data_IF_265872065638
#
_entry.id   IF_265872065638
#
_cell.length_a   1.000
_cell.length_b   1.000
_cell.length_c   1.000
_cell.angle_alpha   90.00
_cell.angle_beta   90.00
_cell.angle_gamma   90.00
#
_symmetry.space_group_name_H-M   'P 1'
#
loop_
_entity.id
_entity.type
_entity.pdbx_description
1 polymer ?
#
# COMPACT_ATOMS: atom_id res chain seq x y z
N UNK A 1 -26.29 1.05 -15.63
CA UNK A 1 -25.49 0.64 -16.14
C UNK A 1 -24.08 0.93 -15.01
N UNK A 2 -23.35 -0.02 -14.40
CA UNK A 2 -22.49 0.04 -13.53
C UNK A 2 -20.69 0.24 -14.77
N UNK A 3 -20.26 1.35 -14.07
CA UNK A 3 -19.24 1.51 -15.13
C UNK A 3 -18.01 0.85 -14.24
N UNK A 4 -17.23 -0.50 -14.46
CA UNK A 4 -16.20 -0.42 -13.34
C UNK A 4 -14.79 -0.45 -14.19
N UNK A 5 -14.58 0.23 -13.40
CA UNK A 5 -12.81 0.82 -13.79
C UNK A 5 -11.53 -0.78 -13.30
N UNK A 6 -10.77 -1.57 -13.84
CA UNK A 6 -9.87 -2.15 -13.10
C UNK A 6 -8.21 -1.91 -13.34
N UNK A 7 -7.89 -1.14 -12.30
CA UNK A 7 -7.21 -0.75 -11.67
C UNK A 7 -5.70 -1.65 -12.15
N UNK A 8 -4.45 -1.45 -12.89
CA UNK A 8 -3.57 -2.20 -12.45
C UNK A 8 -3.03 -3.09 -10.88
N UNK A 9 -2.85 -3.97 -10.85
CA UNK A 9 -2.46 -4.55 -9.54
C UNK A 9 -1.10 -4.69 -9.20
N UNK A 10 -0.65 -3.93 -7.91
CA UNK A 10 0.74 -3.99 -7.74
C UNK A 10 1.06 -5.03 -7.06
N UNK A 11 1.88 -5.78 -7.55
CA UNK A 11 2.27 -6.71 -6.55
C UNK A 11 3.79 -6.84 -6.00
N UNK A 12 3.68 -7.44 -5.08
CA UNK A 12 4.54 -7.38 -4.07
C UNK A 12 5.40 -8.68 -3.89
N UNK A 13 6.30 -9.07 -3.76
CA UNK A 13 6.97 -9.88 -3.59
C UNK A 13 7.92 -10.13 -2.59
N UNK A 14 7.26 -10.92 -1.26
CA UNK A 14 7.82 -10.66 -0.17
C UNK A 14 8.50 -12.48 0.50
N UNK A 15 9.39 -12.35 1.50
CA UNK A 15 9.66 -13.71 1.57
C UNK A 15 9.54 -14.03 3.13
N UNK A 16 8.88 -14.84 3.60
CA UNK A 16 8.83 -15.54 4.80
C UNK A 16 9.63 -15.05 5.88
N UNK A 17 9.50 -14.78 6.95
CA UNK A 17 9.95 -14.47 8.38
C UNK A 17 10.81 -13.17 7.79
N UNK A 18 10.83 -12.44 6.48
CA UNK A 18 11.51 -11.37 6.28
C UNK A 18 10.35 -9.98 6.33
N UNK A 19 10.54 -8.92 6.62
CA UNK A 19 9.92 -7.59 6.35
C UNK A 19 10.06 -6.79 5.39
N UNK A 20 8.80 -6.23 4.85
CA UNK A 20 8.84 -5.44 3.70
C UNK A 20 8.41 -4.21 3.99
N UNK A 21 8.91 -3.40 4.22
CA UNK A 21 8.23 -1.57 4.01
C UNK A 21 7.96 -1.08 2.72
N UNK A 22 6.54 -0.75 3.02
CA UNK A 22 5.70 0.01 1.57
C UNK A 22 5.11 1.45 2.13
N UNK A 23 5.83 2.33 1.12
CA UNK A 23 6.23 3.80 1.25
C UNK A 23 5.20 4.27 0.52
N UNK A 24 4.04 5.04 0.98
CA UNK A 24 3.14 5.93 0.26
C UNK A 24 3.57 7.21 0.02
N UNK A 25 3.07 8.24 -0.66
CA UNK A 25 3.39 9.40 -1.34
C UNK A 25 2.37 10.21 -0.27
N UNK A 26 1.47 10.17 0.52
CA UNK A 26 0.30 10.53 1.23
C UNK A 26 0.60 9.69 2.59
N UNK A 27 -0.20 10.33 3.55
CA UNK A 27 -0.57 9.62 4.63
C UNK A 27 -1.89 8.47 4.48
N UNK A 28 -1.29 7.52 5.28
CA UNK A 28 -2.33 6.18 5.15
C UNK A 28 -3.23 6.82 6.59
N UNK A 29 -4.31 6.64 6.35
CA UNK A 29 -5.48 7.02 7.21
C UNK A 29 -5.97 5.51 7.30
N UNK A 30 -5.71 4.60 6.55
CA UNK A 30 -6.25 3.22 7.16
C UNK A 30 -5.90 1.75 6.08
N UNK A 31 -6.22 0.84 6.51
CA UNK A 31 -5.91 -0.32 6.02
C UNK A 31 -7.05 -1.56 5.42
N UNK A 32 -6.94 -2.54 4.87
CA UNK A 32 -7.20 -3.69 5.03
C UNK A 32 -6.63 -4.79 4.77
N UNK A 33 -6.48 -5.61 5.58
CA UNK A 33 -5.55 -7.31 4.89
C UNK A 33 -6.31 -8.53 4.77
N UNK A 34 -6.28 -9.09 3.87
CA UNK A 34 -7.33 -10.06 3.25
C UNK A 34 -6.84 -11.40 4.22
N UNK A 35 -5.65 -11.47 4.58
CA UNK A 35 -5.21 -12.89 5.34
C UNK A 35 -4.44 -12.09 6.65
N UNK A 36 -4.93 -12.15 7.92
CA UNK A 36 -4.05 -11.77 8.93
C UNK A 36 -3.40 -12.89 9.86
N UNK A 37 -3.90 -14.24 9.34
CA UNK A 37 -3.37 -15.77 9.59
C UNK A 37 -2.06 -15.46 9.14
N UNK A 38 -1.95 -15.61 7.61
CA UNK A 38 -0.65 -15.59 6.66
C UNK A 38 0.26 -14.59 6.66
N UNK A 39 -0.26 -12.86 7.14
CA UNK A 39 0.07 -12.02 6.91
C UNK A 39 0.27 -11.05 8.20
N UNK A 40 1.34 -10.21 8.39
CA UNK A 40 1.35 -9.43 9.98
C UNK A 40 1.41 -7.90 8.61
N UNK A 41 0.39 -6.72 8.83
CA UNK A 41 1.03 -5.60 8.89
C UNK A 41 0.68 -4.63 10.13
N UNK A 42 2.02 -3.61 10.51
CA UNK A 42 2.23 -2.82 11.45
C UNK A 42 2.41 -1.57 10.38
N UNK A 43 2.02 -0.34 11.34
CA UNK A 43 2.03 0.96 11.00
C UNK A 43 3.80 1.30 11.74
N UNK A 44 4.28 1.93 11.14
CA UNK A 44 5.26 2.45 11.66
C UNK A 44 5.33 3.58 12.60
N UNK A 45 6.13 3.78 13.88
CA UNK A 45 5.71 5.09 14.90
C UNK A 45 6.76 6.27 13.99
N UNK A 46 5.64 6.91 14.03
CA UNK A 46 6.52 8.77 13.68
C UNK A 46 6.51 8.60 12.04
N UNK A 47 5.94 7.28 11.38
CA UNK A 47 5.73 7.45 9.97
C UNK A 47 4.46 7.47 9.19
N UNK A 48 3.96 8.21 9.47
CA UNK A 48 2.15 8.15 8.83
C UNK A 48 2.61 7.69 7.62
N UNK A 49 2.52 7.56 6.51
CA UNK A 49 2.69 7.71 5.46
C UNK A 49 3.65 6.21 5.13
N UNK A 50 3.97 5.03 5.67
CA UNK A 50 4.54 3.47 6.03
C UNK A 50 3.92 2.50 6.91
N UNK A 51 4.11 1.65 6.39
CA UNK A 51 3.52 -0.17 6.58
C UNK A 51 4.57 -0.95 6.40
N UNK A 52 4.94 -1.93 7.43
CA UNK A 52 5.60 -2.51 6.99
C UNK A 52 4.70 -4.16 6.85
N UNK A 53 4.86 -4.86 5.81
CA UNK A 53 4.14 -6.22 5.98
C UNK A 53 5.37 -7.63 5.93
N UNK A 54 4.92 -8.39 6.73
CA UNK A 54 5.87 -9.40 6.77
C UNK A 54 4.93 -10.90 6.81
N UNK A 55 4.97 -11.82 5.82
CA UNK A 55 4.57 -12.82 5.77
C UNK A 55 4.87 -13.87 6.97
N UNK A 56 3.83 -14.65 7.67
CA UNK A 56 4.26 -16.04 8.52
C UNK A 56 3.96 -17.32 7.92
N UNK A 57 3.79 -17.39 6.54
CA UNK A 57 3.88 -18.93 6.05
C UNK A 57 4.82 -18.84 4.58
N UNK A 58 4.96 -19.96 4.16
CA UNK A 58 5.71 -19.88 2.41
C UNK A 58 4.55 -20.24 1.90
N UNK A 59 4.52 -19.85 0.60
CA UNK A 59 3.89 -20.07 -0.50
C UNK A 59 2.16 -19.57 -0.59
N UNK A 60 1.78 -18.82 0.71
CA UNK A 60 0.50 -17.60 1.00
C UNK A 60 0.60 -16.49 -0.06
N UNK A 61 -0.60 -16.15 -0.25
CA UNK A 61 -1.06 -14.78 -0.81
C UNK A 61 -2.33 -13.55 -0.34
N UNK A 62 -2.11 -12.61 -0.40
CA UNK A 62 -3.10 -11.95 0.47
C UNK A 62 -3.06 -10.28 -0.75
N UNK A 63 -4.11 -9.92 -0.47
CA UNK A 63 -4.12 -8.28 -0.75
C UNK A 63 -4.12 -7.87 0.78
N UNK A 64 -3.73 -6.37 0.33
CA UNK A 64 -3.34 -5.25 1.06
C UNK A 64 -4.10 -4.42 0.46
N UNK A 65 -4.85 -3.34 0.80
CA UNK A 65 -5.89 -2.14 0.38
C UNK A 65 -5.17 -1.26 1.47
N UNK A 66 -4.60 0.11 0.74
CA UNK A 66 -4.53 1.29 1.52
C UNK A 66 -5.10 1.75 1.15
N UNK A 67 -5.58 3.32 2.39
CA UNK A 67 -6.41 4.36 2.15
C UNK A 67 -5.52 5.44 2.51
N UNK A 68 -5.08 6.35 1.33
CA UNK A 68 -4.77 7.44 2.14
C UNK A 68 -5.65 8.72 2.30
N UNK A 69 -4.99 9.90 2.91
CA UNK A 69 -5.44 11.41 2.85
C UNK A 69 -6.09 11.95 1.67
N UNK A 70 -5.25 12.05 0.52
CA UNK A 70 -5.71 12.34 -0.54
C UNK A 70 -6.45 11.66 -1.27
N UNK A 71 -7.38 11.13 -0.52
CA UNK A 71 -8.36 10.35 -0.95
C UNK A 71 -8.01 8.74 -1.97
N UNK A 72 -6.67 8.67 -2.14
CA UNK A 72 -6.53 7.41 -2.87
C UNK A 72 -6.56 6.08 -2.69
N UNK A 73 -7.07 5.50 -3.32
CA UNK A 73 -7.26 3.65 -2.77
C UNK A 73 -5.94 2.71 -3.64
N UNK A 74 -5.19 1.90 -3.04
CA UNK A 74 -4.18 1.15 -3.45
C UNK A 74 -4.30 -0.26 -3.33
N UNK A 75 -4.64 -1.22 -4.25
CA UNK A 75 -5.00 -2.58 -3.88
C UNK A 75 -3.45 -2.96 -4.10
N UNK A 76 -2.84 -4.09 -3.59
CA UNK A 76 -1.85 -4.77 -3.58
C UNK A 76 -2.12 -6.20 -2.94
N UNK A 77 -1.39 -6.81 -4.30
CA UNK A 77 -1.32 -8.30 -4.94
C UNK A 77 0.08 -8.52 -3.68
N UNK A 78 -0.36 -9.30 -2.61
CA UNK A 78 1.27 -9.61 -1.76
C UNK A 78 1.35 -11.40 -1.33
N UNK A 79 2.61 -11.52 -1.80
CA UNK A 79 2.69 -13.02 -1.86
C UNK A 79 4.10 -13.47 -1.27
N UNK A 80 4.11 -14.87 -0.35
CA UNK A 80 5.14 -15.33 0.16
C UNK A 80 6.25 -15.92 -0.19
N UNK A 81 7.49 -15.88 -0.68
CA UNK A 81 8.24 -17.02 -1.04
C UNK A 81 9.11 -17.45 0.03
N UNK A 82 10.00 -18.33 -0.21
CA UNK A 82 11.27 -19.34 0.58
C UNK A 82 12.34 -18.57 0.08
N UNK A 83 13.08 -19.11 0.71
CA UNK A 83 14.90 -18.71 0.73
C UNK A 83 15.29 -19.11 -1.17
N UNK A 84 14.49 -20.29 -1.55
CA UNK A 84 15.04 -21.06 -2.91
C UNK A 84 14.49 -20.21 -4.26
N UNK A 85 13.47 -18.92 -3.86
CA UNK A 85 12.93 -18.45 -4.73
C UNK A 85 14.16 -17.43 -5.16
N UNK A 86 14.28 -17.55 -6.80
CA UNK A 86 15.64 -16.80 -7.37
C UNK A 86 15.65 -15.23 -7.26
N UNK A 87 14.18 -15.19 -7.29
CA UNK A 87 14.07 -13.47 -7.15
C UNK A 87 13.97 -12.86 -5.79
N UNK A 88 14.67 -12.33 -5.83
CA UNK A 88 14.83 -11.31 -4.07
C UNK A 88 13.46 -10.87 -3.62
N UNK A 89 13.38 -10.51 -2.40
CA UNK A 89 12.07 -10.20 -2.47
C UNK A 89 12.15 -8.55 -2.37
N UNK A 90 11.09 -8.08 -2.48
CA UNK A 90 11.03 -6.46 -2.24
C UNK A 90 11.08 -6.03 -0.71
N UNK A 91 12.39 -5.72 -0.72
CA UNK A 91 12.49 -5.09 0.74
C UNK A 91 12.09 -3.90 1.14
N UNK A 92 12.15 -2.91 0.32
CA UNK A 92 11.64 -1.53 -0.06
C UNK A 92 10.41 -1.04 -0.85
N UNK A 93 9.38 -0.46 -1.22
CA UNK A 93 8.71 -0.52 -2.58
C UNK A 93 7.92 1.02 -1.90
N UNK A 94 8.18 1.34 -2.78
CA UNK A 94 7.88 3.29 -2.95
C UNK A 94 6.89 3.31 -4.05
N UNK A 95 5.51 3.84 -3.83
CA UNK A 95 4.34 3.50 -4.40
C UNK A 95 4.16 5.42 -4.63
N UNK A 96 4.55 5.51 -5.86
CA UNK A 96 4.31 6.73 -6.58
C UNK A 96 3.32 6.51 -7.49
N UNK A 97 2.45 7.21 -7.68
CA UNK A 97 1.42 7.52 -8.60
C UNK A 97 1.26 9.13 -9.23
N UNK A 98 1.17 9.23 -10.61
CA UNK A 98 1.45 11.04 -10.38
C UNK A 98 0.29 11.48 -10.76
N UNK A 99 0.04 12.18 -9.94
CA UNK A 99 -1.15 12.99 -10.35
C UNK A 99 -1.84 13.73 -10.90
N UNK A 100 -2.83 13.59 -11.66
CA UNK A 100 -3.28 14.41 -13.08
C UNK A 100 -3.61 15.99 -12.23
N UNK A 101 -3.60 16.95 -13.70
CA UNK A 101 -3.58 18.07 -13.57
C UNK A 101 -5.16 18.57 -12.63
N UNK A 102 -5.76 17.64 -12.85
CA UNK A 102 -7.28 18.51 -12.03
C UNK A 102 -7.48 17.46 -10.09
N UNK A 103 -6.39 16.18 -10.14
CA UNK A 103 -6.30 15.95 -8.95
C UNK A 103 -5.62 17.39 -7.89
N UNK A 104 -4.55 17.13 -8.98
CA UNK A 104 -3.96 18.75 -8.09
C UNK A 104 -4.49 20.08 -7.74
N UNK A 105 -5.39 20.47 -8.52
CA UNK A 105 -6.10 21.54 -8.07
C UNK A 105 -7.29 21.35 -7.26
N UNK A 106 -7.71 20.04 -7.30
CA UNK A 106 -8.55 19.37 -6.25
C UNK A 106 -7.55 19.99 -4.47
N UNK A 107 -6.67 19.30 -4.90
CA UNK A 107 -5.56 19.33 -3.11
C UNK A 107 -5.41 20.49 -2.92
N UNK A 108 -5.18 21.78 -4.15
CA UNK A 108 -4.81 22.78 -3.57
C UNK A 108 -6.45 23.62 -2.91
N UNK A 109 -7.05 23.39 -3.24
CA UNK A 109 -8.53 24.00 -3.37
C UNK A 109 -8.72 23.79 -1.64
N UNK A 110 -8.48 22.40 -1.43
CA UNK A 110 -9.28 21.51 0.30
C UNK A 110 -8.00 22.21 0.98
N UNK A 111 -6.78 22.45 0.41
CA UNK A 111 -6.11 22.61 1.58
C UNK A 111 -6.38 24.49 2.11
N UNK A 112 -6.77 25.26 0.69
CA UNK A 112 -6.95 26.43 0.98
C UNK A 112 -8.20 26.93 2.00
N UNK A 113 -9.22 25.34 1.61
CA UNK A 113 -10.47 25.40 2.68
C UNK A 113 -9.92 25.44 4.22
N UNK A 114 -9.62 24.29 4.11
CA UNK A 114 -9.12 23.88 5.61
C UNK A 114 -7.95 24.79 6.64
N UNK A 115 -7.68 25.94 5.86
CA UNK A 115 -6.84 27.65 6.44
C UNK A 115 -7.84 28.69 6.81
N UNK A 116 -9.02 28.17 6.17
CA UNK A 116 -10.09 29.08 5.98
C UNK A 116 -10.98 29.53 7.08
N UNK A 117 -10.93 28.61 8.22
CA UNK A 117 -11.78 28.61 9.11
C UNK A 117 -10.79 28.41 10.68
#
# INVERSE_FOLDING_TARGET
MSIYQVLDTIKIRTRYAMTSTIIMESKIIGYTLGDSIGFEVKELPHMENVLSIRPKLIGIDTNLTIFTQDKRIYNLYVFSTDYKSKNPPNLIVNIQTPYTKEEKEQLELEKIKSYSF
#
